data_IF_970882983057
#
_entry.id   IF_970882983057
#
_cell.length_a   1.000
_cell.length_b   1.000
_cell.length_c   1.000
_cell.angle_alpha   90.00
_cell.angle_beta   90.00
_cell.angle_gamma   90.00
#
_symmetry.space_group_name_H-M   'P 1'
#
loop_
_entity.id
_entity.type
_entity.pdbx_description
1 polymer ?
#
# COMPACT_ATOMS: atom_id res chain seq x y z
N UNK A 1 -3.68 11.35 0.67
CA UNK A 1 -4.10 10.85 1.52
C UNK A 1 -2.86 9.78 1.91
N UNK A 2 -2.72 9.78 3.31
CA UNK A 2 -1.93 8.37 3.72
C UNK A 2 -3.07 7.91 4.31
N UNK A 3 -3.09 6.42 4.34
CA UNK A 3 -3.68 5.43 5.02
C UNK A 3 -3.09 4.33 6.16
N UNK A 4 -3.21 4.29 7.23
CA UNK A 4 -2.16 3.35 7.52
C UNK A 4 -3.33 2.62 8.94
N UNK A 5 -3.42 1.04 9.51
CA UNK A 5 -4.14 0.77 10.51
C UNK A 5 -3.34 0.77 11.86
N UNK A 6 -1.64 1.02 11.88
CA UNK A 6 -1.27 1.03 13.24
C UNK A 6 -1.58 2.67 13.63
N UNK A 7 -2.14 2.88 14.26
CA UNK A 7 -2.00 4.22 15.38
C UNK A 7 -0.41 4.84 15.38
N UNK A 8 0.65 3.91 15.68
CA UNK A 8 1.85 4.67 16.24
C UNK A 8 2.65 4.97 15.09
N UNK A 9 2.61 4.03 14.05
CA UNK A 9 2.69 3.87 12.66
C UNK A 9 2.11 6.09 12.25
N UNK A 10 1.16 6.27 12.34
CA UNK A 10 0.70 7.48 12.16
C UNK A 10 0.99 8.68 13.09
N UNK A 11 1.25 8.19 13.94
CA UNK A 11 1.78 9.61 15.53
C UNK A 11 3.25 9.97 14.60
N UNK A 12 4.15 8.62 14.03
CA UNK A 12 5.21 8.59 13.82
C UNK A 12 5.42 9.78 12.34
N UNK A 13 4.45 9.80 11.51
CA UNK A 13 4.29 9.93 9.83
C UNK A 13 3.65 11.37 10.14
N UNK A 14 3.38 11.76 11.15
CA UNK A 14 2.70 13.16 11.42
C UNK A 14 3.60 14.15 11.66
N UNK A 15 3.97 13.15 12.84
CA UNK A 15 5.98 13.91 13.20
C UNK A 15 6.69 14.25 12.34
N UNK A 16 7.06 12.86 11.26
CA UNK A 16 8.06 13.42 10.33
C UNK A 16 7.74 14.15 9.18
N UNK A 17 6.05 14.26 9.10
CA UNK A 17 5.74 15.42 8.05
C UNK A 17 5.53 16.64 8.59
N UNK A 18 5.34 16.91 9.60
CA UNK A 18 5.86 18.12 10.38
C UNK A 18 7.41 18.65 10.48
N UNK A 19 8.52 17.60 10.37
CA UNK A 19 9.22 18.23 10.53
C UNK A 19 9.92 18.30 9.28
N UNK A 20 9.01 17.71 8.04
CA UNK A 20 9.69 18.49 6.98
C UNK A 20 9.04 19.21 6.16
N UNK A 21 7.80 19.92 7.02
CA UNK A 21 7.40 21.10 6.51
C UNK A 21 5.98 20.84 5.41
N UNK A 22 5.69 19.57 6.00
CA UNK A 22 4.82 18.70 4.46
C UNK A 22 3.36 18.10 5.53
N UNK A 23 3.07 18.38 6.42
CA UNK A 23 2.19 18.38 7.27
C UNK A 23 0.51 18.53 6.56
N UNK A 24 0.80 20.11 6.05
CA UNK A 24 -0.41 20.36 5.93
C UNK A 24 -1.26 20.18 4.54
N UNK A 25 0.21 19.15 3.83
CA UNK A 25 -0.69 18.23 2.24
C UNK A 25 -0.57 17.26 2.46
N UNK A 26 -1.00 16.61 4.06
CA UNK A 26 -1.00 14.87 4.17
C UNK A 26 -2.49 14.89 5.07
N UNK A 27 -3.21 14.71 4.69
CA UNK A 27 -4.28 13.64 5.01
C UNK A 27 -4.33 12.23 5.86
N UNK A 28 -3.80 12.27 6.86
CA UNK A 28 -3.73 10.90 7.03
C UNK A 28 -5.02 10.29 8.20
N UNK A 29 -5.54 9.06 7.54
CA UNK A 29 -5.89 8.25 8.16
C UNK A 29 -6.11 7.05 8.65
N UNK A 30 -6.33 7.01 9.98
CA UNK A 30 -5.76 5.56 10.43
C UNK A 30 -7.23 4.57 10.42
N UNK A 31 -6.86 3.93 8.94
CA UNK A 31 -7.79 2.70 8.92
C UNK A 31 -7.14 1.70 8.16
N UNK A 32 -7.58 0.64 7.75
CA UNK A 32 -7.37 -0.21 6.67
C UNK A 32 -8.03 -0.12 5.78
N UNK A 33 -7.23 0.18 4.94
CA UNK A 33 -7.49 0.48 3.42
C UNK A 33 -8.75 -0.13 2.76
N UNK A 34 -9.07 -1.45 3.24
CA UNK A 34 -10.23 -2.38 2.92
C UNK A 34 -11.20 -1.88 3.46
N UNK A 35 -11.27 -0.77 4.57
CA UNK A 35 -12.55 -0.33 5.12
C UNK A 35 -12.50 1.21 5.08
N UNK A 36 -12.26 1.99 4.16
CA UNK A 36 -12.09 2.99 3.12
C UNK A 36 -13.36 3.15 2.55
N UNK A 37 -14.14 4.35 2.78
CA UNK A 37 -15.49 4.92 2.25
C UNK A 37 -15.32 5.70 1.25
N UNK A 38 -15.54 5.78 0.34
CA UNK A 38 -15.61 6.24 -0.73
C UNK A 38 -16.52 7.96 -0.62
N UNK A 39 -15.89 9.20 -1.14
CA UNK A 39 -16.67 10.49 -1.19
C UNK A 39 -16.49 10.62 0.95
N UNK A 40 -16.57 9.55 1.74
CA UNK A 40 -16.81 9.82 3.60
C UNK A 40 -15.20 10.22 3.56
N UNK A 41 -14.00 9.29 3.21
CA UNK A 41 -12.74 9.17 3.56
C UNK A 41 -11.97 9.75 2.46
N UNK A 42 -12.33 10.16 0.98
CA UNK A 42 -11.34 10.70 0.36
C UNK A 42 -12.62 11.50 -0.62
N UNK A 43 -12.76 12.60 -0.80
CA UNK A 43 -13.63 13.80 -1.19
C UNK A 43 -13.29 13.59 -2.54
N UNK A 44 -12.35 13.30 -3.29
CA UNK A 44 -12.35 13.58 -4.23
C UNK A 44 -11.23 11.71 -4.68
N UNK A 45 -11.73 11.64 -6.08
CA UNK A 45 -10.78 10.54 -6.92
C UNK A 45 -8.91 10.73 -6.90
N UNK A 46 -8.03 9.67 -6.69
CA UNK A 46 -7.02 10.52 -6.62
C UNK A 46 -6.51 10.06 -8.05
N UNK A 47 -5.40 10.72 -8.53
CA UNK A 47 -4.59 10.57 -9.47
C UNK A 47 -3.30 9.48 -9.53
N UNK A 48 -3.13 9.22 -8.49
CA UNK A 48 -2.11 8.51 -8.13
C UNK A 48 -2.05 7.69 -7.33
N UNK A 49 -2.23 6.00 -7.18
CA UNK A 49 -2.32 5.53 -6.08
C UNK A 49 -1.07 5.00 -5.87
N UNK A 50 -0.07 4.81 -4.76
CA UNK A 50 0.94 4.41 -3.94
C UNK A 50 0.51 3.01 -3.40
N UNK A 51 0.65 1.54 -3.73
CA UNK A 51 0.98 0.43 -2.80
C UNK A 51 2.34 0.33 -2.31
N UNK A 52 2.45 0.14 -0.95
CA UNK A 52 3.80 -0.54 -0.36
C UNK A 52 3.32 -1.66 0.84
N UNK A 53 2.50 -2.25 0.32
CA UNK A 53 1.95 -3.28 0.85
C UNK A 53 2.73 -4.62 0.00
N UNK A 54 3.94 -4.65 -0.15
CA UNK A 54 4.51 -5.82 -0.87
C UNK A 54 5.03 -6.63 -0.01
N UNK A 55 5.21 -8.35 -0.03
CA UNK A 55 6.10 -8.75 0.51
C UNK A 55 7.33 -9.63 -0.09
N UNK A 56 8.13 -10.39 0.39
CA UNK A 56 8.87 -11.51 0.01
C UNK A 56 8.55 -12.38 -1.54
N UNK A 57 7.00 -12.53 -1.30
CA UNK A 57 5.94 -13.58 -2.02
C UNK A 57 5.17 -12.88 -2.93
N UNK A 58 5.86 -11.38 -2.99
CA UNK A 58 4.91 -9.90 -3.91
C UNK A 58 3.24 -10.35 -3.45
N UNK A 59 2.54 -11.28 -2.85
CA UNK A 59 1.02 -11.26 -2.84
C UNK A 59 0.72 -11.47 -1.30
N UNK A 60 1.33 -11.62 -0.41
CA UNK A 60 1.15 -12.42 0.93
C UNK A 60 0.57 -11.12 1.60
N UNK A 61 0.50 -9.89 1.50
CA UNK A 61 0.32 -9.04 2.24
C UNK A 61 -1.06 -8.52 1.55
N UNK A 62 -1.56 -9.26 0.90
CA UNK A 62 -3.21 -8.86 0.04
C UNK A 62 -3.04 -7.80 -0.98
N UNK A 63 -2.23 -7.24 -1.52
CA UNK A 63 -2.18 -6.28 -2.20
C UNK A 63 -3.47 -6.65 -3.52
N UNK A 64 -3.93 -7.70 -3.87
CA UNK A 64 -4.58 -7.77 -4.78
C UNK A 64 -5.80 -7.23 -4.49
N UNK A 65 -6.32 -7.90 -2.68
CA UNK A 65 -7.22 -7.13 -2.10
C UNK A 65 -7.45 -5.63 -2.13
N UNK A 66 -6.53 -5.07 -1.89
CA UNK A 66 -6.31 -3.38 -1.98
C UNK A 66 -6.92 -3.12 -3.39
N UNK A 67 -5.89 -3.45 -4.02
CA UNK A 67 -6.35 -3.28 -6.17
C UNK A 67 -7.61 -2.98 -6.21
N UNK A 68 -8.22 -4.72 -5.74
CA UNK A 68 -9.62 -4.27 -5.94
C UNK A 68 -10.91 -3.72 -5.16
N UNK A 69 -10.42 -3.29 -4.21
CA UNK A 69 -11.27 -2.41 -3.43
C UNK A 69 -10.70 -0.49 -4.01
N UNK A 70 -9.74 -0.43 -4.14
CA UNK A 70 -9.39 0.75 -4.69
C UNK A 70 -9.70 1.34 -5.83
N UNK A 71 -9.34 0.92 -7.12
CA UNK A 71 -9.30 0.65 -8.29
C UNK A 71 -10.58 1.42 -8.52
N UNK A 72 -11.16 2.08 -9.01
CA UNK A 72 -12.31 2.51 -10.04
C UNK A 72 -13.16 3.47 -8.64
N UNK A 73 -13.31 3.11 -7.43
CA UNK A 73 -14.09 3.77 -6.28
C UNK A 73 -13.14 5.31 -5.80
N UNK A 74 -12.00 4.79 -5.71
CA UNK A 74 -10.93 5.82 -4.89
C UNK A 74 -9.67 6.50 -5.78
N UNK A 75 -9.49 5.58 -7.00
CA UNK A 75 -8.72 6.51 -8.21
C UNK A 75 -9.62 6.81 -9.77
N UNK A 76 -8.89 8.03 -9.62
CA UNK A 76 -9.86 8.44 -11.51
C UNK A 76 -8.99 7.77 -12.36
N UNK A 77 -10.03 7.14 -13.73
CA UNK A 77 -10.03 6.62 -14.33
C UNK A 77 -8.40 6.47 -15.29
N UNK A 78 -8.09 7.94 -15.32
CA UNK A 78 -6.57 8.10 -15.45
C UNK A 78 -5.56 7.97 -14.67
N UNK A 79 -5.95 7.49 -13.55
CA UNK A 79 -5.15 7.31 -12.25
C UNK A 79 -3.39 6.17 -12.56
N UNK A 80 -2.28 7.41 -12.32
CA UNK A 80 -1.30 6.18 -12.15
C UNK A 80 -1.09 4.92 -10.79
N UNK A 81 -0.64 4.15 -11.13
CA UNK A 81 -0.79 3.25 -10.04
C UNK A 81 0.87 2.63 -9.64
N UNK A 82 1.22 2.73 -8.57
CA UNK A 82 2.56 2.73 -8.70
C UNK A 82 2.87 1.33 -7.10
N UNK A 83 3.55 0.32 -7.09
CA UNK A 83 4.29 -0.10 -8.51
C UNK A 83 3.11 -0.14 -9.93
N UNK A 84 3.32 0.30 -11.04
CA UNK A 84 2.36 -0.53 -12.56
C UNK A 84 2.11 -1.56 -12.76
N UNK A 85 3.29 -2.72 -12.28
CA UNK A 85 3.44 -4.11 -12.19
C UNK A 85 4.36 -5.05 -11.50
N UNK A 86 4.23 -5.90 -11.28
CA UNK A 86 4.81 -6.75 -10.26
C UNK A 86 4.99 -8.38 -11.62
N UNK A 87 6.12 -9.03 -11.13
CA UNK A 87 6.43 -10.36 -11.75
C UNK A 87 7.30 -10.88 -11.07
N UNK A 88 6.68 -12.38 -9.86
CA UNK A 88 7.04 -13.80 -9.81
C UNK A 88 7.49 -14.42 -10.36
N UNK A 89 9.28 -14.56 -10.29
CA UNK A 89 9.59 -15.70 -10.78
C UNK A 89 10.13 -16.64 -9.89
N UNK A 90 10.03 -18.25 -10.29
CA UNK A 90 10.10 -19.45 -9.48
C UNK A 90 10.80 -20.37 -10.72
N UNK A 91 12.10 -20.93 -9.94
CA UNK A 91 13.16 -21.58 -10.71
C UNK A 91 12.85 -23.23 -9.63
N UNK A 92 12.90 -24.46 -10.56
CA UNK A 92 12.92 -25.66 -10.03
C UNK A 92 14.50 -25.49 -9.33
N UNK A 93 14.75 -26.25 -8.25
CA UNK A 93 16.32 -26.52 -7.44
C UNK A 93 16.08 -27.64 -6.90
N UNK A 94 17.31 -28.60 -7.37
CA UNK A 94 17.69 -29.72 -6.72
C UNK A 94 18.54 -28.98 -5.48
N UNK A 95 17.87 -29.52 -4.19
CA UNK A 95 18.62 -28.74 -2.51
C UNK A 95 18.93 -30.12 -2.03
N UNK A 96 20.21 -30.44 -1.64
CA UNK A 96 20.40 -31.61 -0.40
C UNK A 96 20.06 -30.85 0.59
N UNK A 97 19.00 -31.59 1.92
CA UNK A 97 18.45 -31.00 2.71
C UNK A 97 19.18 -31.83 4.27
N UNK A 98 20.30 -32.59 3.96
CA UNK A 98 21.00 -33.56 4.92
C UNK A 98 22.61 -33.36 4.64
N UNK A 99 22.97 -33.65 6.15
CA UNK A 99 24.67 -33.99 6.12
C UNK A 99 25.55 -34.87 5.13
N UNK A 100 26.24 -34.64 4.74
CA UNK A 100 27.41 -35.78 4.30
C UNK A 100 28.58 -36.25 5.17
N UNK A 101 27.73 -37.57 5.65
CA UNK A 101 28.65 -38.37 6.01
C UNK A 101 30.19 -39.01 5.66
#
# INVERSE_FOLDING_TARGET
VACEKSATLIDVAEKVAHINSVGDRISFLQKDCRNLKAHEDMPHKADVLVLECLDTALLAEGILHYLQHLRGKFTAEHAAIIPAAGVVKGMLVEMRSGEIH
#
